data_IF_136616230526
#
_entry.id   IF_136616230526
#
_cell.length_a   1.000
_cell.length_b   1.000
_cell.length_c   1.000
_cell.angle_alpha   90.00
_cell.angle_beta   90.00
_cell.angle_gamma   90.00
#
_symmetry.space_group_name_H-M   'P 1'
#
loop_
_entity.id
_entity.type
_entity.pdbx_description
1 polymer ?
#
# COMPACT_ATOMS: atom_id res chain seq x y z
N UNK A 1 3.34 -23.86 20.18
CA UNK A 1 3.47 -22.92 19.12
C UNK A 1 4.73 -22.44 18.69
N UNK A 2 5.40 -22.72 17.86
CA UNK A 2 6.93 -22.01 17.39
C UNK A 2 6.98 -20.68 16.45
N UNK A 3 7.62 -19.63 16.53
CA UNK A 3 7.46 -18.80 16.00
C UNK A 3 8.87 -18.05 15.06
N UNK A 4 8.87 -18.58 13.75
CA UNK A 4 10.16 -17.97 13.65
C UNK A 4 10.41 -16.39 12.89
N UNK A 5 11.62 -15.55 12.77
CA UNK A 5 11.67 -14.47 12.18
C UNK A 5 12.11 -14.60 10.69
N UNK A 6 10.96 -15.09 9.89
CA UNK A 6 11.59 -14.84 8.32
C UNK A 6 11.98 -13.94 7.32
N UNK A 7 12.28 -12.64 8.05
CA UNK A 7 12.93 -11.68 7.72
C UNK A 7 14.41 -11.58 7.74
N UNK A 8 14.84 -12.43 8.75
CA UNK A 8 15.83 -13.22 9.21
C UNK A 8 16.92 -12.69 7.66
N UNK A 9 18.39 -11.97 7.68
CA UNK A 9 18.93 -12.09 6.90
C UNK A 9 18.55 -11.56 5.32
N UNK A 10 17.26 -10.96 5.55
CA UNK A 10 16.46 -10.36 4.63
C UNK A 10 16.91 -8.43 4.11
N UNK A 11 17.54 -7.68 5.54
CA UNK A 11 18.25 -6.87 5.52
C UNK A 11 19.56 -6.38 6.17
N UNK A 12 19.46 -4.87 5.79
CA UNK A 12 20.87 -4.91 6.05
C UNK A 12 21.06 -4.59 7.42
N UNK A 13 19.71 -3.84 8.27
CA UNK A 13 19.49 -3.36 9.72
C UNK A 13 18.13 -3.27 9.71
N UNK A 14 17.92 -3.58 11.59
CA UNK A 14 16.55 -3.67 11.54
C UNK A 14 15.59 -2.13 11.71
N UNK A 15 16.33 -1.39 11.25
CA UNK A 15 15.40 0.42 11.04
C UNK A 15 14.96 0.23 9.70
N UNK A 16 15.20 -0.50 8.82
CA UNK A 16 15.35 -0.65 7.38
C UNK A 16 13.95 -1.75 6.60
N UNK A 17 13.14 -2.78 8.51
CA UNK A 17 12.49 -3.88 7.77
C UNK A 17 11.51 -3.21 9.38
N UNK A 18 11.11 -2.41 9.24
CA UNK A 18 9.35 -1.47 10.21
C UNK A 18 8.36 -2.03 9.56
N UNK A 19 8.09 -3.17 10.38
CA UNK A 19 6.93 -4.07 8.82
C UNK A 19 5.26 -2.79 9.31
N UNK A 20 4.75 -2.82 8.09
CA UNK A 20 3.92 -1.80 8.26
C UNK A 20 2.18 -2.70 7.98
N UNK A 21 2.57 -3.98 7.07
CA UNK A 21 1.22 -5.13 7.02
C UNK A 21 1.70 -6.10 6.30
N UNK A 22 1.26 -7.51 6.15
CA UNK A 22 1.18 -8.61 5.40
C UNK A 22 -0.04 -8.76 5.17
N UNK A 23 0.27 -9.40 3.35
CA UNK A 23 -0.97 -9.73 2.99
C UNK A 23 -0.91 -11.08 2.28
N UNK A 24 -1.30 -12.23 2.44
CA UNK A 24 -1.45 -13.63 1.82
C UNK A 24 -2.33 -13.38 0.57
N UNK A 25 -2.07 -13.63 -0.41
CA UNK A 25 -2.59 -13.58 -1.92
C UNK A 25 -3.62 -14.93 -1.88
N UNK A 26 -4.91 -14.22 -1.59
CA UNK A 26 -6.20 -14.87 -1.80
C UNK A 26 -6.00 -15.50 -3.66
N UNK A 27 -5.58 -15.02 -4.44
CA UNK A 27 -5.67 -15.04 -5.71
C UNK A 27 -4.90 -16.51 -6.40
N UNK A 28 -3.36 -16.50 -5.48
CA UNK A 28 -2.36 -16.92 -5.55
C UNK A 28 -1.98 -17.77 -4.44
N UNK A 29 -2.50 -19.17 -3.69
CA UNK A 29 -1.73 -19.81 -2.58
C UNK A 29 -0.21 -19.96 -2.69
N UNK A 30 0.28 -19.60 -1.53
CA UNK A 30 1.82 -19.62 -0.99
C UNK A 30 2.69 -18.15 -1.57
N UNK A 31 2.01 -17.17 -2.51
CA UNK A 31 2.57 -16.00 -2.44
C UNK A 31 2.07 -14.94 -1.35
N UNK A 32 2.93 -14.15 -0.54
CA UNK A 32 3.08 -13.43 0.45
C UNK A 32 3.34 -11.99 0.25
N UNK A 33 2.63 -10.84 0.45
CA UNK A 33 3.15 -9.20 0.16
C UNK A 33 3.51 -8.93 1.38
N UNK A 34 4.91 -8.67 1.93
CA UNK A 34 5.08 -7.59 3.55
C UNK A 34 5.60 -6.18 2.71
N UNK A 35 5.01 -5.05 3.39
CA UNK A 35 5.20 -3.82 3.33
C UNK A 35 6.02 -3.22 4.31
N UNK A 36 7.08 -2.53 4.08
CA UNK A 36 7.70 -2.22 4.96
C UNK A 36 8.24 -0.50 4.88
N UNK A 37 8.90 -0.24 5.55
CA UNK A 37 9.67 1.61 5.35
C UNK A 37 10.42 1.29 4.37
N UNK A 38 11.16 0.42 3.99
CA UNK A 38 12.35 0.29 2.88
C UNK A 38 11.47 -0.25 1.54
N UNK A 39 10.18 -0.73 1.25
CA UNK A 39 9.87 -0.83 0.11
C UNK A 39 8.70 -2.32 0.50
N UNK A 40 8.62 -3.18 -0.74
CA UNK A 40 7.66 -3.81 -0.50
C UNK A 40 8.45 -5.57 -0.78
N UNK A 41 8.59 -6.67 -0.20
CA UNK A 41 8.38 -7.56 -0.73
C UNK A 41 7.34 -8.84 -0.98
N UNK A 42 8.18 -9.42 -1.93
CA UNK A 42 7.33 -10.56 -2.14
C UNK A 42 8.31 -12.20 -1.87
N UNK A 43 6.86 -13.29 -1.08
CA UNK A 43 7.48 -14.71 -1.04
C UNK A 43 6.52 -15.07 -2.01
N UNK A 44 7.05 -16.44 -2.99
CA UNK A 44 6.23 -17.24 -3.63
C UNK A 44 6.38 -18.45 -2.85
N UNK A 45 6.48 -19.08 -1.82
CA UNK A 45 6.97 -19.76 -1.12
C UNK A 45 6.46 -20.28 0.41
N UNK A 46 5.59 -19.00 0.67
CA UNK A 46 4.76 -19.00 1.90
C UNK A 46 5.42 -18.38 2.83
N UNK A 47 6.38 -17.17 2.06
CA UNK A 47 7.24 -16.91 3.86
C UNK A 47 8.92 -17.22 3.85
N UNK A 48 9.04 -18.64 3.32
CA UNK A 48 10.30 -19.36 3.52
C UNK A 48 11.33 -18.53 2.55
N UNK A 49 10.92 -18.08 1.58
CA UNK A 49 12.20 -16.88 1.06
C UNK A 49 11.18 -15.45 0.58
N UNK A 50 12.54 -14.51 0.51
CA UNK A 50 11.43 -13.19 0.53
C UNK A 50 12.28 -12.05 -1.03
N UNK A 51 11.91 -11.62 -2.08
CA UNK A 51 12.31 -10.93 -2.65
C UNK A 51 11.67 -9.42 -2.44
N UNK A 52 12.80 -8.38 -2.90
CA UNK A 52 11.96 -7.00 -2.57
C UNK A 52 11.65 -7.12 -4.10
N UNK A 53 10.46 -6.01 -4.09
CA UNK A 53 10.03 -5.62 -5.38
C UNK A 53 10.39 -4.64 -5.77
N UNK A 54 11.08 -4.35 -7.37
CA UNK A 54 11.99 -3.33 -7.58
C UNK A 54 10.53 -2.10 -7.91
N UNK A 55 9.77 -1.59 -6.94
CA UNK A 55 9.07 -0.38 -7.23
C UNK A 55 9.89 0.74 -7.72
N UNK A 56 9.25 1.38 -8.31
CA UNK A 56 10.08 3.03 -8.51
C UNK A 56 9.77 3.70 -7.62
N UNK A 57 11.29 4.61 -6.85
CA UNK A 57 11.83 4.72 -5.88
C UNK A 57 10.91 6.43 -5.84
N UNK A 58 10.35 6.91 -4.17
CA UNK A 58 10.11 8.08 -4.06
C UNK A 58 10.77 8.81 -3.09
N UNK A 59 12.08 8.47 -3.04
CA UNK A 59 13.09 9.32 -1.73
C UNK A 59 14.34 9.27 -2.73
N UNK A 60 15.27 9.96 -2.08
CA UNK A 60 16.47 10.16 -3.01
C UNK A 60 17.51 8.77 -2.21
N UNK A 61 16.65 7.87 -1.20
CA UNK A 61 17.90 7.20 -0.64
C UNK A 61 17.56 5.57 -1.55
N UNK A 62 17.01 5.71 -2.76
CA UNK A 62 16.53 4.70 -3.60
C UNK A 62 15.12 3.56 -3.06
N UNK A 63 14.47 4.47 -1.82
CA UNK A 63 13.34 3.75 -1.39
C UNK A 63 11.76 4.25 -1.13
N UNK A 64 10.69 3.41 -1.25
CA UNK A 64 8.84 3.78 -1.69
C UNK A 64 8.88 3.44 -0.02
N UNK A 65 8.36 4.34 0.65
CA UNK A 65 7.53 4.14 1.83
C UNK A 65 6.02 3.55 1.82
N UNK A 66 6.06 2.22 1.68
CA UNK A 66 4.91 1.68 1.87
C UNK A 66 4.04 1.47 3.09
N UNK A 67 2.79 1.39 3.00
CA UNK A 67 2.02 1.56 4.38
C UNK A 67 0.50 0.80 4.51
N UNK A 68 0.29 0.53 3.12
CA UNK A 68 -1.25 -0.41 3.22
C UNK A 68 -1.36 -1.17 1.86
N UNK A 69 -1.31 -2.44 2.15
CA UNK A 69 -1.51 -3.12 0.84
C UNK A 69 -2.80 -3.76 1.01
N UNK A 70 -3.52 -3.84 0.14
CA UNK A 70 -5.35 -4.27 -0.09
C UNK A 70 -5.42 -5.27 -1.64
N UNK A 71 -6.53 -6.00 -1.34
CA UNK A 71 -6.74 -7.10 -2.36
C UNK A 71 -8.10 -6.21 -2.25
N UNK A 72 -8.19 -6.21 -3.79
CA UNK A 72 -9.99 -5.77 -4.19
C UNK A 72 -10.96 -6.52 -3.67
N UNK A 73 -12.18 -6.90 -3.18
CA UNK A 73 -13.03 -7.30 -2.77
C UNK A 73 -13.69 -7.95 -3.53
N UNK A 74 -13.99 -9.25 -3.84
CA UNK A 74 -13.96 -10.49 -5.21
C UNK A 74 -13.30 -10.21 -6.51
N UNK A 75 -12.14 -9.42 -6.07
CA UNK A 75 -11.30 -9.99 -7.62
C UNK A 75 -9.58 -9.45 -7.04
N UNK A 76 -9.18 -10.88 -6.07
CA UNK A 76 -8.06 -10.73 -5.43
C UNK A 76 -6.61 -10.42 -6.82
N UNK A 77 -7.06 -10.79 -7.76
CA UNK A 77 -5.84 -10.85 -8.44
C UNK A 77 -5.57 -9.00 -8.68
N UNK A 78 -6.54 -8.22 -8.01
CA UNK A 78 -6.01 -6.62 -8.35
C UNK A 78 -5.21 -6.09 -6.80
N UNK A 79 -4.52 -5.54 -7.02
CA UNK A 79 -3.65 -4.96 -5.24
C UNK A 79 -3.52 -3.47 -5.99
N UNK A 80 -3.96 -2.90 -4.56
CA UNK A 80 -3.33 -1.46 -4.51
C UNK A 80 -2.34 -1.41 -2.92
N UNK A 81 -1.62 -0.46 -2.83
CA UNK A 81 -0.60 0.18 -1.93
C UNK A 81 -0.77 1.44 -1.85
N UNK A 82 -0.67 2.08 -0.52
CA UNK A 82 -0.80 2.95 -0.69
C UNK A 82 0.81 3.56 0.02
N UNK A 83 1.42 4.45 -0.28
CA UNK A 83 2.76 4.52 -0.28
C UNK A 83 3.30 5.72 -0.44
N UNK A 84 4.21 6.06 -0.16
CA UNK A 84 5.29 7.68 0.04
C UNK A 84 6.47 8.06 0.07
N UNK A 85 7.25 8.99 -0.10
CA UNK A 85 8.48 9.26 0.52
C UNK A 85 9.23 9.20 0.88
N UNK A 86 8.46 9.31 2.47
CA UNK A 86 8.47 8.60 4.36
C UNK A 86 7.36 9.01 4.95
N UNK A 87 8.08 8.57 6.36
CA UNK A 87 6.46 8.64 7.00
C UNK A 87 6.00 9.79 7.35
N UNK A 88 6.44 11.18 7.25
CA UNK A 88 6.13 12.70 6.92
C UNK A 88 6.76 13.22 5.72
N UNK A 89 6.37 12.55 4.64
CA UNK A 89 6.80 13.30 3.38
C UNK A 89 5.71 14.39 2.90
N UNK A 90 6.33 15.12 1.82
CA UNK A 90 5.55 15.65 1.12
C UNK A 90 5.10 15.37 -0.15
N UNK A 91 5.42 14.19 -0.35
CA UNK A 91 5.24 13.13 -2.12
C UNK A 91 4.44 11.41 -0.87
N UNK A 92 3.12 11.82 -2.04
CA UNK A 92 2.42 10.35 -1.92
C UNK A 92 2.00 9.18 -3.11
N UNK A 93 1.75 8.93 -2.92
CA UNK A 93 0.94 7.71 -4.00
C UNK A 93 0.61 6.63 -3.97
N UNK A 94 -0.11 6.20 -4.41
CA UNK A 94 -0.81 4.57 -5.01
C UNK A 94 -0.24 3.87 -5.63
N UNK A 95 -0.61 2.93 -5.84
CA UNK A 95 0.20 1.67 -6.89
C UNK A 95 -0.35 0.62 -6.73
N UNK A 96 -0.75 0.21 -8.23
CA UNK A 96 -1.72 -0.60 -8.26
C UNK A 96 -1.05 -1.66 -9.37
N UNK A 97 -1.55 -3.09 -8.95
CA UNK A 97 -1.36 -4.14 -9.80
C UNK A 97 -2.45 -4.69 -10.31
N UNK A 98 -2.69 -5.25 -11.65
CA UNK A 98 -3.69 -5.93 -12.24
C UNK A 98 -3.10 -7.48 -12.24
N UNK A 99 -2.00 -8.47 -12.06
CA UNK A 99 -1.98 -9.52 -12.54
C UNK A 99 -1.06 -9.92 -11.60
N UNK A 100 -1.70 -9.91 -10.30
CA UNK A 100 -1.19 -10.08 -8.86
C UNK A 100 -0.14 -9.94 -8.19
N UNK A 101 0.39 -8.99 -8.58
CA UNK A 101 1.64 -8.35 -8.12
C UNK A 101 2.65 -8.94 -8.56
N UNK A 102 2.62 -9.35 -10.19
CA UNK A 102 3.54 -9.78 -11.27
C UNK A 102 4.60 -8.16 -11.82
N UNK A 103 3.47 -7.07 -11.56
CA UNK A 103 3.62 -6.13 -12.15
C UNK A 103 2.92 -4.64 -11.10
N UNK A 104 3.27 -3.82 -10.93
CA UNK A 104 2.76 -2.40 -10.72
C UNK A 104 2.92 -1.35 -11.40
N UNK A 105 2.22 -0.22 -11.16
CA UNK A 105 1.83 0.70 -12.29
C UNK A 105 1.80 1.79 -10.92
N UNK A 106 2.09 3.56 -10.69
CA UNK A 106 1.54 4.46 -9.90
C UNK A 106 -0.09 4.96 -10.61
N UNK A 107 -0.62 5.43 -9.93
CA UNK A 107 -1.61 5.80 -10.07
C UNK A 107 -1.92 7.52 -10.29
N UNK A 108 -2.30 7.75 -11.51
CA UNK A 108 -2.66 9.24 -11.57
C UNK A 108 -4.04 9.70 -11.10
N UNK A 109 -3.67 10.64 -9.73
CA UNK A 109 -4.72 11.03 -8.79
C UNK A 109 -5.58 12.30 -9.53
N UNK A 110 -4.78 13.05 -10.45
CA UNK A 110 -5.46 13.79 -11.27
C UNK A 110 -4.79 15.10 -10.33
N UNK A 111 -4.10 15.26 -9.13
CA UNK A 111 -3.84 16.16 -8.76
C UNK A 111 -2.50 15.80 -7.46
N UNK A 112 -1.87 16.85 -6.85
CA UNK A 112 -0.27 16.14 -6.14
C UNK A 112 -0.70 15.59 -4.98
N UNK A 113 -0.36 14.66 -4.70
CA UNK A 113 -0.29 14.34 -3.17
C UNK A 113 0.39 14.46 -2.35
N UNK A 114 0.00 15.64 -1.38
CA UNK A 114 1.39 16.37 -0.33
C UNK A 114 1.86 15.82 0.55
N UNK A 115 1.26 14.37 0.69
CA UNK A 115 1.62 13.79 2.28
C UNK A 115 1.64 12.53 1.91
N UNK A 116 2.55 11.32 2.60
CA UNK A 116 2.39 10.02 2.48
C UNK A 116 0.90 9.04 2.53
N UNK A 117 0.38 8.62 1.14
CA UNK A 117 -0.71 7.76 1.10
C UNK A 117 -0.70 6.77 2.42
N UNK A 118 -1.55 6.59 3.37
CA UNK A 118 -1.52 5.66 4.36
C UNK A 118 -2.16 4.63 4.57
N UNK A 119 -3.89 5.14 3.67
CA UNK A 119 -4.67 3.97 3.65
C UNK A 119 -5.50 3.98 2.66
N UNK A 120 -6.15 2.83 2.64
CA UNK A 120 -7.18 2.57 1.38
C UNK A 120 -8.75 1.34 1.97
N UNK A 121 -9.37 2.03 1.81
CA UNK A 121 -10.90 1.81 1.95
C UNK A 121 -11.50 1.27 0.64
N UNK A 122 -12.13 -0.31 1.00
CA UNK A 122 -13.03 -0.85 -0.05
C UNK A 122 -14.47 -0.49 0.67
N UNK A 123 -15.80 -0.60 -0.63
CA UNK A 123 -16.99 -0.67 -0.42
C UNK A 123 -17.05 -2.14 -0.49
N UNK A 124 -17.50 -3.16 0.34
CA UNK A 124 -17.26 -4.72 0.38
C UNK A 124 -18.54 -5.58 -1.09
N UNK A 125 -19.30 -4.38 -0.98
CA UNK A 125 -20.40 -4.56 -1.92
C UNK A 125 -20.27 -4.04 -2.93
N UNK A 126 -19.67 -3.14 -2.96
CA UNK A 126 -19.64 -2.17 -4.46
C UNK A 126 -18.30 -2.18 -4.48
N UNK A 127 -16.88 -3.36 -5.01
CA UNK A 127 -15.54 -2.59 -4.88
C UNK A 127 -14.78 -1.80 -5.71
N UNK A 128 -15.72 -0.96 -6.93
CA UNK A 128 -15.57 0.08 -7.69
C UNK A 128 -15.46 1.28 -7.03
N UNK A 129 -16.15 1.21 -5.52
CA UNK A 129 -16.23 2.29 -5.10
C UNK A 129 -14.86 2.15 -3.56
N UNK A 130 -14.03 3.33 -3.68
CA UNK A 130 -12.86 3.36 -2.99
C UNK A 130 -12.63 4.36 -2.55
N UNK A 131 -11.73 4.36 -1.16
CA UNK A 131 -11.41 5.96 -0.36
C UNK A 131 -9.68 5.66 -0.16
N UNK A 132 -8.75 6.44 -0.58
CA UNK A 132 -7.52 6.86 0.01
C UNK A 132 -7.18 8.14 0.90
N UNK A 133 -6.88 7.66 2.29
CA UNK A 133 -6.02 8.67 2.39
C UNK A 133 -4.73 9.16 3.13
N UNK A 134 -3.95 10.31 2.94
CA UNK A 134 -3.27 10.41 3.69
C UNK A 134 -2.91 10.93 5.09
N UNK A 135 -1.91 10.70 5.79
CA UNK A 135 -1.65 10.89 6.91
C UNK A 135 -1.76 12.92 7.29
N UNK A 136 -1.50 13.43 6.49
CA UNK A 136 -2.01 14.56 6.19
C UNK A 136 -3.52 14.86 6.60
N UNK A 137 -4.37 14.12 6.06
CA UNK A 137 -5.81 14.47 6.58
C UNK A 137 -6.42 14.53 4.94
N UNK A 138 -5.48 14.92 3.90
CA UNK A 138 -6.35 14.65 2.41
C UNK A 138 -7.04 13.02 2.29
N UNK A 139 -8.47 13.20 1.71
CA UNK A 139 -9.39 11.87 1.58
C UNK A 139 -9.64 12.20 -0.01
N UNK A 140 -9.34 11.06 -1.03
CA UNK A 140 -9.55 10.75 -2.03
C UNK A 140 -10.80 9.62 -2.04
N UNK A 141 -11.34 9.73 -3.06
CA UNK A 141 -12.65 9.01 -3.55
C UNK A 141 -12.64 8.28 -5.02
N UNK A 142 -12.71 7.42 -5.02
CA UNK A 142 -13.11 6.91 -6.86
C UNK A 142 -14.19 5.88 -6.32
N UNK A 143 -15.56 6.07 -8.03
CA UNK A 143 -16.70 5.34 -7.13
C UNK A 143 -16.18 4.70 -9.01
N UNK A 144 -15.36 4.18 -9.61
CA UNK A 144 -14.57 3.47 -11.53
C UNK A 144 -13.94 2.94 -10.76
N UNK A 145 -13.39 2.25 -9.79
CA UNK A 145 -12.36 1.30 -9.78
C UNK A 145 -10.85 1.94 -9.84
N UNK A 146 -10.83 3.37 -9.19
CA UNK A 146 -9.22 4.10 -9.51
C UNK A 146 -9.13 4.55 -10.86
N UNK A 147 -10.11 4.50 -11.59
CA UNK A 147 -9.73 5.49 -12.91
C UNK A 147 -9.87 6.35 -12.74
N UNK A 148 -10.58 7.34 -12.11
CA UNK A 148 -10.40 8.86 -11.08
C UNK A 148 -10.72 8.96 -10.20
N UNK A 149 -10.38 9.92 -9.44
CA UNK A 149 -10.43 10.32 -8.54
C UNK A 149 -10.87 11.74 -8.12
N UNK A 150 -11.82 12.11 -6.59
CA UNK A 150 -12.30 12.80 -5.98
C UNK A 150 -11.63 13.05 -4.82
N UNK A 151 -11.03 14.72 -4.38
CA UNK A 151 -10.44 14.94 -3.47
C UNK A 151 -11.85 15.23 -2.62
N UNK A 152 -12.09 14.47 -1.06
CA UNK A 152 -12.98 15.31 -0.19
C UNK A 152 -12.65 16.28 0.49
N UNK A 153 -13.45 16.76 1.16
CA UNK A 153 -13.34 17.98 1.86
C UNK A 153 -12.44 17.00 3.18
N UNK A 154 -11.62 17.55 3.79
CA UNK A 154 -11.06 17.69 5.26
C UNK A 154 -11.62 17.49 6.33
N UNK A 155 -11.96 16.27 7.09
CA UNK A 155 -13.16 16.36 7.96
C UNK A 155 -12.60 18.02 9.10
N UNK A 156 -13.59 18.58 9.73
CA UNK A 156 -13.66 19.70 10.61
C UNK A 156 -12.59 19.35 11.89
N UNK A 157 -11.16 20.13 12.05
CA UNK A 157 -10.04 19.47 13.03
C UNK A 157 -9.54 18.08 12.91
N UNK A 158 -9.51 17.59 11.87
CA UNK A 158 -8.85 16.52 11.52
C UNK A 158 -7.19 16.83 10.78
N UNK A 159 -6.69 16.68 11.70
CA UNK A 159 -5.03 17.01 10.83
C UNK A 159 -4.44 15.51 10.55
N UNK A 160 -5.07 14.21 11.15
CA UNK A 160 -3.68 13.37 10.64
C UNK A 160 -4.61 11.82 10.85
N UNK A 161 -4.64 11.02 9.38
CA UNK A 161 -5.54 10.08 8.97
C UNK A 161 -4.65 9.26 9.19
N UNK A 162 -4.75 8.15 10.15
CA UNK A 162 -4.48 6.72 10.86
C UNK A 162 -4.89 5.53 10.42
N UNK A 163 -6.36 5.62 10.66
CA UNK A 163 -7.54 4.66 9.84
C UNK A 163 -8.48 5.18 8.74
N UNK A 164 -8.61 4.09 8.34
CA UNK A 164 -9.95 4.46 7.28
C UNK A 164 -10.80 3.29 6.62
N UNK A 165 -12.05 3.62 7.15
CA UNK A 165 -12.96 2.35 7.02
C UNK A 165 -13.95 2.95 6.41
N UNK A 166 -14.47 2.02 5.21
CA UNK A 166 -15.70 2.07 4.27
C UNK A 166 -16.77 1.30 4.53
N UNK A 167 -18.10 1.17 4.83
CA UNK A 167 -18.98 0.63 5.22
C UNK A 167 -20.42 0.66 4.23
#
# INVERSE_FOLDING_TARGET
>A
EHWENLSHGQYVNDDMVDMHGVLASRWRPGIVFGIARAGMFRSDDGGDHWQHVPLEPLNPKGHIYCRDIREVPGNPRHLWVAAGAGFQSDKGTLLHSRDGGDSWARVDIGAPVPHTMFKIAFDDRRPKIMSAATNGGEVYNSTDGGESWATLPSPPGGSQIYALARG
#
